data_IF_965305473650
#
_entry.id   IF_965305473650
#
_cell.length_a   1.000
_cell.length_b   1.000
_cell.length_c   1.000
_cell.angle_alpha   90.00
_cell.angle_beta   90.00
_cell.angle_gamma   90.00
#
_symmetry.space_group_name_H-M   'P 1'
#
loop_
_entity.id
_entity.type
_entity.pdbx_description
1 polymer ?
#
# COMPACT_ATOMS: atom_id res chain seq x y z
N UNK A 1 -0.86 -16.14 41.90
CA UNK A 1 0.08 -15.37 40.80
C UNK A 1 -0.41 -15.55 40.03
N UNK A 2 -1.16 -14.98 39.39
CA UNK A 2 -2.25 -15.41 38.17
C UNK A 2 -1.34 -14.32 36.83
N UNK A 3 -0.98 -15.77 36.26
CA UNK A 3 -0.27 -15.02 34.73
C UNK A 3 -1.40 -14.37 33.83
N UNK A 4 -1.98 -13.29 34.09
CA UNK A 4 -2.81 -12.33 32.74
C UNK A 4 -1.81 -12.58 31.39
N UNK A 5 -2.23 -13.50 30.61
CA UNK A 5 -1.76 -13.12 29.10
C UNK A 5 -2.97 -11.95 28.79
N UNK A 6 -1.54 -11.09 28.34
CA UNK A 6 -2.32 -9.79 27.58
C UNK A 6 -2.54 -10.52 26.26
N UNK A 7 -3.54 -10.95 25.68
CA UNK A 7 -4.01 -10.70 24.85
C UNK A 7 -4.20 -9.48 23.57
N UNK A 8 -2.71 -9.00 23.22
CA UNK A 8 -2.96 -7.54 22.27
C UNK A 8 -3.64 -7.94 21.34
N UNK A 9 -4.75 -7.88 21.13
CA UNK A 9 -5.70 -7.84 20.24
C UNK A 9 -5.21 -7.06 19.13
N UNK A 10 -4.30 -7.01 18.05
CA UNK A 10 -4.33 -5.51 16.87
C UNK A 10 -5.79 -4.87 16.86
N UNK A 11 -5.99 -4.22 16.92
CA UNK A 11 -7.35 -3.24 16.08
C UNK A 11 -7.74 -4.15 14.80
N UNK A 12 -8.49 -4.69 14.92
CA UNK A 12 -8.81 -4.88 13.69
C UNK A 12 -9.78 -4.04 12.63
N UNK A 13 -9.18 -3.65 11.38
CA UNK A 13 -9.59 -2.57 10.54
C UNK A 13 -10.94 -3.51 10.07
N UNK A 14 -11.72 -2.54 9.34
CA UNK A 14 -13.00 -2.28 8.06
C UNK A 14 -12.46 -2.29 7.40
N UNK A 15 -13.28 -3.13 6.14
CA UNK A 15 -12.46 -3.04 4.98
C UNK A 15 -12.83 -1.64 4.32
N UNK A 16 -13.79 -0.97 4.90
CA UNK A 16 -13.27 0.67 4.57
C UNK A 16 -12.18 1.40 4.71
N UNK A 17 -11.80 1.25 6.12
CA UNK A 17 -10.41 1.49 6.78
C UNK A 17 -9.70 0.70 5.88
N UNK A 18 -8.89 -0.32 6.02
CA UNK A 18 -8.03 -1.05 4.54
C UNK A 18 -7.84 -0.29 3.66
N UNK A 19 -9.15 0.09 3.05
CA UNK A 19 -9.31 0.91 1.21
C UNK A 19 -8.96 2.25 1.22
N UNK A 20 -9.27 2.62 2.60
CA UNK A 20 -9.02 4.08 2.42
C UNK A 20 -7.14 4.27 3.13
N UNK A 21 -6.40 3.40 3.55
CA UNK A 21 -5.39 3.31 3.69
C UNK A 21 -4.86 3.12 2.67
N UNK A 22 -4.88 1.89 1.57
CA UNK A 22 -4.64 1.67 0.21
C UNK A 22 -4.43 2.76 -0.73
N UNK A 23 -5.43 3.43 -0.61
CA UNK A 23 -5.40 4.57 -1.54
C UNK A 23 -4.81 5.97 -1.06
N UNK A 24 -4.74 6.09 0.08
CA UNK A 24 -4.22 7.36 0.47
C UNK A 24 -2.62 6.94 0.75
N UNK A 25 -1.90 6.01 0.36
CA UNK A 25 -0.80 5.48 -0.04
C UNK A 25 -0.29 5.57 -1.33
N UNK A 26 -1.51 5.06 -2.30
CA UNK A 26 -1.47 4.95 -3.83
C UNK A 26 -0.78 6.57 -3.80
N UNK A 27 -1.97 7.60 -3.28
CA UNK A 27 -2.05 8.62 -3.22
C UNK A 27 -0.75 9.84 -3.42
N UNK A 28 -0.49 9.23 -2.19
CA UNK A 28 1.00 9.80 -1.55
C UNK A 28 2.10 9.81 -2.33
N UNK A 29 2.71 8.05 -2.67
CA UNK A 29 3.06 7.81 -3.49
C UNK A 29 3.40 8.53 -5.03
N UNK A 30 2.24 8.76 -5.44
CA UNK A 30 1.64 9.69 -6.82
C UNK A 30 2.53 10.96 -6.57
N UNK A 31 2.70 11.39 -5.56
CA UNK A 31 3.13 12.85 -4.99
C UNK A 31 4.33 12.53 -5.50
N UNK A 32 5.12 11.49 -4.96
CA UNK A 32 6.50 11.35 -4.97
C UNK A 32 7.38 11.06 -6.38
N UNK A 33 6.42 10.24 -6.86
CA UNK A 33 6.67 10.02 -8.56
C UNK A 33 6.95 11.15 -9.49
N UNK A 34 5.83 12.02 -9.14
CA UNK A 34 5.86 13.46 -9.69
C UNK A 34 7.01 14.25 -9.64
N UNK A 35 7.51 14.63 -8.19
CA UNK A 35 8.69 14.82 -7.59
C UNK A 35 9.73 15.07 -8.64
N UNK A 36 10.14 16.22 -9.31
CA UNK A 36 11.88 16.31 -9.76
C UNK A 36 12.70 15.81 -9.26
N UNK A 37 12.33 15.79 -7.75
CA UNK A 37 13.97 15.69 -7.40
C UNK A 37 13.45 13.22 -6.88
N UNK A 38 12.85 13.29 -6.97
CA UNK A 38 12.14 11.68 -7.24
C UNK A 38 12.63 10.87 -8.23
N UNK A 39 12.32 11.80 -9.31
CA UNK A 39 12.54 11.93 -10.96
C UNK A 39 14.44 11.62 -11.22
N UNK A 40 15.01 12.55 -10.75
CA UNK A 40 16.53 12.78 -10.68
C UNK A 40 17.27 11.41 -10.05
N UNK A 41 16.64 11.06 -8.55
CA UNK A 41 17.11 9.45 -7.94
C UNK A 41 17.02 8.38 -8.63
N UNK A 42 15.70 8.48 -9.14
CA UNK A 42 15.08 7.14 -9.87
C UNK A 42 16.03 6.74 -11.51
N UNK A 43 16.49 8.11 -11.78
CA UNK A 43 16.78 8.02 -13.36
C UNK A 43 18.29 7.85 -12.97
N UNK A 44 18.69 7.72 -11.71
CA UNK A 44 20.62 7.33 -11.37
C UNK A 44 21.20 6.30 -12.13
N UNK A 45 22.11 5.94 -12.61
CA UNK A 45 22.60 4.79 -12.75
C UNK A 45 23.30 4.09 -11.49
N UNK A 46 23.13 4.58 -10.85
CA UNK A 46 23.27 4.05 -9.24
C UNK A 46 22.21 3.11 -8.81
N UNK A 47 20.79 3.89 -9.43
CA UNK A 47 18.90 3.63 -8.82
C UNK A 47 19.20 1.87 -9.01
N UNK A 48 18.99 0.93 -7.93
CA UNK A 48 18.97 0.10 -7.76
C UNK A 48 18.35 -0.60 -6.96
N UNK A 49 17.32 -1.69 -7.08
CA UNK A 49 16.66 -2.53 -6.10
C UNK A 49 17.04 -3.78 -6.17
N UNK A 50 16.70 -4.84 -5.56
CA UNK A 50 17.08 -6.28 -5.42
C UNK A 50 16.37 -6.74 -6.40
N UNK A 51 15.12 -6.35 -7.00
CA UNK A 51 14.17 -7.12 -8.00
C UNK A 51 13.93 -5.95 -9.10
N UNK A 52 14.67 -4.95 -9.90
CA UNK A 52 14.58 -4.17 -10.85
C UNK A 52 13.37 -3.31 -10.50
N UNK A 53 12.55 -2.72 -8.85
CA UNK A 53 11.34 -2.76 -8.64
C UNK A 53 11.06 -0.68 -8.76
N UNK A 54 10.57 -0.53 -9.35
CA UNK A 54 10.82 1.12 -8.94
C UNK A 54 9.34 1.37 -8.65
N UNK A 55 9.71 2.73 -8.10
CA UNK A 55 8.18 3.68 -7.04
C UNK A 55 6.61 3.37 -8.12
N UNK A 56 6.72 3.28 -9.75
CA UNK A 56 5.82 2.96 -10.10
C UNK A 56 5.12 1.28 -9.78
N UNK A 57 6.06 0.40 -10.11
CA UNK A 57 5.66 -0.66 -9.23
C UNK A 57 4.63 -0.92 -8.17
N UNK A 58 5.61 0.11 -7.13
CA UNK A 58 4.83 -0.01 -5.53
C UNK A 58 3.24 0.92 -5.93
N UNK A 59 3.31 1.33 -6.56
CA UNK A 59 1.77 2.51 -6.95
C UNK A 59 0.85 1.06 -7.87
N UNK A 60 1.58 0.54 -8.74
CA UNK A 60 0.55 -0.40 -9.47
C UNK A 60 -0.18 -1.25 -8.44
N UNK A 61 1.13 -2.05 -7.72
CA UNK A 61 0.61 -3.09 -6.64
C UNK A 61 -0.89 -2.58 -5.78
N UNK A 62 -0.36 -1.15 -5.17
CA UNK A 62 -1.32 -0.62 -4.30
C UNK A 62 -3.01 -0.65 -5.28
N UNK A 63 -2.88 -0.08 -6.33
CA UNK A 63 -3.97 0.29 -7.09
C UNK A 63 -4.58 -1.71 -7.75
N UNK A 64 -3.86 -2.48 -7.87
CA UNK A 64 -4.07 -3.70 -7.93
C UNK A 64 -4.93 -4.55 -6.64
N UNK A 65 -4.57 -4.14 -5.50
CA UNK A 65 -4.90 -4.85 -4.37
C UNK A 65 -5.88 -4.07 -4.40
N UNK A 66 -6.43 -2.35 -4.43
CA UNK A 66 -7.40 -1.67 -3.93
C UNK A 66 -9.00 -2.10 -4.71
N UNK A 67 -8.80 -2.65 -6.14
CA UNK A 67 -9.14 -2.66 -7.06
C UNK A 67 -9.91 -4.28 -6.56
N UNK A 68 -8.81 -5.39 -6.38
CA UNK A 68 -9.54 -6.98 -6.08
C UNK A 68 -10.21 -6.16 -4.76
N UNK A 69 -10.09 -5.88 -3.89
CA UNK A 69 -10.84 -5.93 -2.65
C UNK A 69 -12.28 -5.40 -2.80
N UNK A 70 -12.84 -3.98 -4.21
CA UNK A 70 -13.60 -3.61 -4.52
C UNK A 70 -14.42 -4.57 -5.08
N UNK A 71 -13.98 -5.33 -5.99
CA UNK A 71 -14.18 -6.59 -6.38
C UNK A 71 -14.73 -7.55 -5.79
N UNK A 72 -13.79 -8.10 -4.39
CA UNK A 72 -14.77 -9.21 -3.32
C UNK A 72 -15.88 -8.71 -2.76
N UNK A 73 -15.54 -6.97 -2.45
CA UNK A 73 -16.95 -6.52 -2.08
C UNK A 73 -18.30 -6.21 -2.70
N UNK A 74 -18.35 -6.60 -4.40
CA UNK A 74 -18.92 -6.10 -4.93
C UNK A 74 -19.48 -7.58 -5.27
N UNK A 75 -19.00 -8.52 -5.15
CA UNK A 75 -18.92 -9.74 -5.47
C UNK A 75 -19.77 -10.61 -4.27
N UNK A 76 -19.63 -10.15 -3.06
CA UNK A 76 -20.26 -10.52 -1.98
C UNK A 76 -21.52 -10.24 -1.18
N UNK A 77 -21.88 -9.21 -2.29
CA UNK A 77 -23.34 -8.48 -1.90
C UNK A 77 -24.05 -8.81 -2.97
N UNK A 78 -24.33 -9.46 -4.21
CA UNK A 78 -25.03 -10.49 -4.86
C UNK A 78 -25.23 -11.75 -4.42
#
# INVERSE_FOLDING_TARGET
>A
MSDQETVQTQPSLTTTEIMTIILGCEQTLRFVQASPNYQQIEASERFSTSNDLRLGDAIQTLVEVHEAIINIEFYSQV
#
